data_IF_382003571874
#
_entry.id   IF_382003571874
#
_cell.length_a   1.000
_cell.length_b   1.000
_cell.length_c   1.000
_cell.angle_alpha   90.00
_cell.angle_beta   90.00
_cell.angle_gamma   90.00
#
_symmetry.space_group_name_H-M   'P 1'
#
loop_
_entity.id
_entity.type
_entity.pdbx_description
1 polymer ?
#
# COMPACT_ATOMS: atom_id res chain seq x y z
N UNK A 1 -13.68 -1.69 -7.24
CA UNK A 1 -12.46 -1.99 -6.01
C UNK A 1 -10.59 -2.06 -6.56
N UNK A 2 -10.98 -2.67 -7.47
CA UNK A 2 -9.86 -2.82 -8.52
C UNK A 2 -8.87 -1.81 -8.85
N UNK A 3 -9.31 -0.68 -9.76
CA UNK A 3 -8.90 0.55 -9.80
C UNK A 3 -8.31 0.84 -8.67
N UNK A 4 -8.92 1.16 -7.38
CA UNK A 4 -7.96 1.70 -6.02
C UNK A 4 -7.41 1.38 -5.88
N UNK A 5 -6.97 -0.20 -5.99
CA UNK A 5 -5.94 -0.78 -5.41
C UNK A 5 -5.04 -0.78 -6.60
N UNK A 6 -5.06 -0.15 -8.02
CA UNK A 6 -3.93 -0.19 -9.20
C UNK A 6 -3.45 1.43 -8.64
N UNK A 7 -4.48 2.18 -8.03
CA UNK A 7 -4.09 3.21 -7.69
C UNK A 7 -2.73 3.05 -6.58
N UNK A 8 -3.05 2.52 -5.65
CA UNK A 8 -1.64 2.15 -4.45
C UNK A 8 -0.37 1.82 -4.89
N UNK A 9 -0.51 0.83 -5.97
CA UNK A 9 0.60 0.07 -6.64
C UNK A 9 1.00 1.01 -7.56
N UNK A 10 0.64 1.89 -8.35
CA UNK A 10 1.07 3.12 -9.27
C UNK A 10 1.78 3.99 -8.71
N UNK A 11 1.67 4.08 -7.44
CA UNK A 11 2.06 5.74 -5.74
C UNK A 11 3.41 4.89 -5.98
N UNK A 12 3.44 3.51 -5.53
CA UNK A 12 4.57 2.87 -4.93
C UNK A 12 5.29 2.73 -5.88
N UNK A 13 4.95 2.53 -7.85
CA UNK A 13 6.02 2.16 -8.47
C UNK A 13 6.28 4.13 -8.99
N UNK A 14 5.51 4.88 -8.85
CA UNK A 14 6.09 6.06 -9.07
C UNK A 14 6.82 6.96 -8.37
N UNK A 15 7.06 6.54 -7.09
CA UNK A 15 7.43 6.90 -6.04
C UNK A 15 9.51 6.90 -5.71
N UNK A 16 9.06 5.41 -5.61
CA UNK A 16 10.08 4.29 -6.08
C UNK A 16 10.76 4.94 -7.69
N UNK A 17 10.32 5.06 -8.57
CA UNK A 17 10.92 4.99 -9.80
C UNK A 17 11.37 6.37 -9.90
N UNK A 18 11.30 7.64 -9.31
CA UNK A 18 11.53 8.50 -9.20
C UNK A 18 12.47 9.17 -8.57
N UNK A 19 12.69 8.26 -7.21
CA UNK A 19 13.38 8.93 -6.24
C UNK A 19 14.96 7.74 -6.44
N UNK A 20 14.81 6.23 -6.84
CA UNK A 20 15.41 5.53 -7.08
C UNK A 20 15.89 5.05 -8.28
N UNK A 21 15.21 6.08 -9.30
CA UNK A 21 15.54 5.44 -10.96
C UNK A 21 15.63 6.86 -11.36
N UNK A 22 15.29 6.82 -12.78
CA UNK A 22 15.36 7.86 -13.34
C UNK A 22 13.96 7.87 -14.48
N UNK A 23 13.07 7.91 -13.57
CA UNK A 23 11.50 7.97 -14.23
C UNK A 23 11.21 9.36 -15.07
N UNK A 24 10.73 9.67 -15.99
CA UNK A 24 10.64 10.85 -16.56
C UNK A 24 8.94 11.47 -16.29
N UNK A 25 8.62 12.51 -16.53
CA UNK A 25 7.57 13.04 -16.03
C UNK A 25 6.40 12.35 -17.25
N UNK A 26 6.95 12.29 -18.62
CA UNK A 26 5.89 11.52 -19.63
C UNK A 26 5.94 10.07 -18.73
N UNK A 27 6.98 9.13 -18.29
CA UNK A 27 7.02 7.65 -17.91
C UNK A 27 5.57 7.82 -16.77
N UNK A 28 5.94 8.75 -15.88
CA UNK A 28 4.62 9.08 -14.35
C UNK A 28 3.24 9.04 -15.24
N UNK A 29 3.40 10.18 -16.18
CA UNK A 29 2.02 10.41 -16.89
C UNK A 29 1.46 9.02 -17.83
N UNK A 30 2.20 9.10 -18.02
CA UNK A 30 1.34 7.61 -18.97
C UNK A 30 1.31 6.33 -17.99
N UNK A 31 2.14 6.28 -16.74
CA UNK A 31 1.95 4.91 -15.92
C UNK A 31 0.34 5.60 -15.39
N UNK A 32 0.14 6.59 -14.85
CA UNK A 32 -0.73 6.96 -14.05
C UNK A 32 -2.21 7.04 -15.00
N UNK A 33 -2.05 7.43 -16.21
CA UNK A 33 -3.32 7.86 -16.95
C UNK A 33 -4.00 6.42 -17.77
N UNK A 34 -2.97 5.70 -18.19
CA UNK A 34 -2.90 4.42 -18.98
C UNK A 34 -2.62 3.28 -18.27
N UNK A 35 -2.12 3.00 -17.58
CA UNK A 35 -1.79 2.11 -17.01
C UNK A 35 -3.03 1.71 -15.47
N UNK A 36 -3.20 2.86 -14.59
CA UNK A 36 -3.94 3.11 -13.78
C UNK A 36 -4.86 3.83 -13.92
N UNK A 37 -5.72 4.17 -15.05
CA UNK A 37 -6.84 4.64 -15.45
C UNK A 37 -7.20 6.16 -14.26
N UNK A 38 -6.18 6.46 -14.34
CA UNK A 38 -6.02 7.96 -13.48
C UNK A 38 -6.61 9.53 -14.25
N UNK A 39 -7.17 10.24 -13.76
CA UNK A 39 -7.40 11.37 -14.47
C UNK A 39 -6.06 12.20 -14.69
N UNK A 40 -5.88 12.75 -16.03
CA UNK A 40 -4.58 13.74 -16.20
C UNK A 40 -4.44 14.50 -14.89
N UNK A 41 -5.05 15.62 -14.59
CA UNK A 41 -5.32 16.56 -13.24
C UNK A 41 -4.76 15.35 -11.91
N UNK A 42 -5.43 13.96 -12.06
CA UNK A 42 -4.25 13.31 -10.75
C UNK A 42 -2.69 12.89 -10.70
N UNK A 43 -2.85 12.95 -12.35
CA UNK A 43 -1.44 12.18 -12.56
C UNK A 43 -0.37 13.29 -12.31
N UNK A 44 -0.26 14.34 -12.65
CA UNK A 44 -0.13 15.91 -12.56
C UNK A 44 0.04 16.22 -10.95
N UNK A 45 -0.89 15.77 -10.40
CA UNK A 45 -0.63 15.96 -9.02
C UNK A 45 -0.27 15.05 -8.28
N UNK A 46 0.05 13.92 -8.43
CA UNK A 46 0.88 13.06 -8.29
C UNK A 46 2.33 13.29 -8.47
N UNK A 47 2.92 13.28 -9.63
CA UNK A 47 3.63 13.98 -10.09
C UNK A 47 4.53 15.03 -9.10
N UNK A 48 3.76 16.08 -8.68
CA UNK A 48 4.25 17.05 -8.40
C UNK A 48 4.28 16.72 -7.38
N UNK A 49 3.48 16.45 -5.92
CA UNK A 49 3.70 15.14 -4.44
C UNK A 49 4.96 14.83 -4.89
N UNK A 50 5.01 13.73 -5.69
CA UNK A 50 6.34 12.52 -5.53
C UNK A 50 7.39 13.67 -5.94
N UNK A 51 7.75 14.78 -6.62
CA UNK A 51 8.92 15.50 -6.25
C UNK A 51 9.00 16.20 -5.19
N UNK A 52 7.94 16.58 -4.39
CA UNK A 52 8.45 17.72 -3.33
C UNK A 52 8.26 16.56 -1.83
N UNK A 53 7.59 15.14 -2.11
CA UNK A 53 8.02 14.49 -0.43
C UNK A 53 8.60 13.43 -1.24
N UNK A 54 8.87 12.08 -0.28
CA UNK A 54 9.71 10.94 -0.60
C UNK A 54 9.19 9.71 0.25
N UNK A 55 8.70 8.75 0.25
CA UNK A 55 8.22 7.51 0.62
C UNK A 55 6.78 7.53 0.39
N UNK A 56 5.99 8.89 1.38
CA UNK A 56 4.91 8.74 1.59
C UNK A 56 4.03 7.94 0.61
N UNK A 57 4.05 8.35 -0.68
CA UNK A 57 3.26 7.34 -1.52
C UNK A 57 3.15 6.27 -1.21
N UNK A 58 4.48 5.36 -1.38
CA UNK A 58 4.31 3.89 -1.16
C UNK A 58 3.89 3.45 0.19
N UNK A 59 3.38 4.07 1.17
CA UNK A 59 2.86 3.72 2.20
C UNK A 59 1.41 3.23 2.00
N UNK A 60 0.77 3.70 1.49
CA UNK A 60 -0.49 2.83 1.13
C UNK A 60 -0.13 1.26 0.31
N UNK A 61 0.73 1.32 -0.22
CA UNK A 61 0.60 -0.02 -0.87
C UNK A 61 1.32 -0.98 0.29
N UNK A 62 2.41 -0.83 0.53
CA UNK A 62 2.88 -1.28 2.29
C UNK A 62 2.37 -1.60 3.28
N UNK A 63 1.35 -0.36 3.59
CA UNK A 63 0.55 -1.06 4.83
C UNK A 63 -0.59 -1.77 4.49
N UNK A 64 -1.04 -1.65 2.90
CA UNK A 64 -2.35 -2.87 2.77
C UNK A 64 -1.74 -4.06 2.67
N UNK A 65 -0.66 -4.49 1.75
CA UNK A 65 0.24 -5.30 1.81
C UNK A 65 0.52 -5.98 3.25
N UNK A 66 1.15 -5.60 3.38
CA UNK A 66 1.48 -5.82 5.10
C UNK A 66 0.22 -6.63 6.11
N UNK A 67 -1.10 -5.91 6.17
CA UNK A 67 -1.70 -6.06 6.52
C UNK A 67 -2.58 -7.43 5.70
N UNK A 68 -2.70 -7.59 4.73
CA UNK A 68 -3.14 -8.96 3.79
C UNK A 68 -2.21 -9.86 4.04
N UNK A 69 -0.73 -9.88 4.37
CA UNK A 69 0.10 -11.24 4.90
C UNK A 69 0.19 -11.11 6.04
N UNK A 70 -0.33 -10.48 7.12
CA UNK A 70 -0.74 -10.72 8.60
C UNK A 70 -2.29 -11.41 8.42
N UNK A 71 -2.89 -11.21 7.88
CA UNK A 71 -4.43 -11.78 8.51
C UNK A 71 -4.05 -13.69 7.51
N UNK A 72 -3.58 -13.15 6.24
CA UNK A 72 -3.19 -14.74 5.54
C UNK A 72 -2.27 -15.51 6.62
N UNK A 73 -1.36 -14.84 7.49
CA UNK A 73 -0.37 -15.65 8.24
C UNK A 73 -0.78 -15.91 9.40
N UNK A 74 -2.18 -15.23 9.99
CA UNK A 74 -3.08 -15.94 10.96
C UNK A 74 -3.96 -16.84 10.39
N UNK A 75 -4.36 -16.19 9.49
CA UNK A 75 -5.15 -17.72 8.66
C UNK A 75 -4.82 -19.43 8.87
N UNK A 76 -3.61 -19.12 8.32
CA UNK A 76 -2.25 -20.34 8.15
C UNK A 76 -2.46 -20.96 9.27
N UNK A 77 -2.26 -20.36 10.80
CA UNK A 77 -1.96 -20.64 11.96
C UNK A 77 -3.07 -21.17 12.59
N UNK A 78 -4.16 -21.09 12.61
CA UNK A 78 -5.38 -21.07 13.47
C UNK A 78 -6.37 -22.08 12.25
N UNK A 79 -6.34 -22.20 10.70
CA UNK A 79 -6.83 -23.03 10.41
C UNK A 79 -7.95 -22.93 10.35
N UNK A 80 -8.70 -23.69 10.77
CA UNK A 80 -10.53 -24.04 11.03
C UNK A 80 -10.68 -23.38 12.11
N UNK A 81 -10.36 -22.73 13.30
CA UNK A 81 -10.14 -21.91 14.17
C UNK A 81 -10.18 -20.16 14.05
N UNK A 82 -9.92 -20.10 12.89
CA UNK A 82 -9.68 -18.86 12.53
C UNK A 82 -11.56 -18.19 12.23
N UNK A 83 -11.44 -16.71 12.98
CA UNK A 83 -12.77 -16.18 13.22
C UNK A 83 -12.14 -14.36 12.79
N UNK A 84 -12.83 -13.96 11.81
CA UNK A 84 -12.33 -12.62 11.29
C UNK A 84 -12.76 -11.69 12.00
N UNK A 85 -13.83 -11.48 12.79
CA UNK A 85 -14.04 -10.91 14.15
C UNK A 85 -12.86 -10.44 14.74
N UNK A 86 -12.71 -11.73 15.29
CA UNK A 86 -11.61 -11.73 16.19
C UNK A 86 -10.14 -11.15 16.14
N UNK A 87 -9.80 -11.64 14.53
CA UNK A 87 -8.56 -11.31 14.51
C UNK A 87 -8.64 -9.91 14.34
N UNK A 88 -9.68 -9.28 13.75
CA UNK A 88 -10.06 -7.55 13.63
C UNK A 88 -9.92 -6.57 14.99
N UNK A 89 -10.35 -7.64 16.01
CA UNK A 89 -10.72 -6.80 17.48
C UNK A 89 -9.43 -6.55 17.74
N UNK A 90 -8.49 -7.82 17.59
CA UNK A 90 -7.14 -7.79 18.35
C UNK A 90 -6.20 -6.91 17.60
N UNK A 91 -6.15 -7.09 16.09
CA UNK A 91 -5.16 -6.09 15.79
C UNK A 91 -5.81 -4.33 15.65
N UNK A 92 -6.89 -4.57 15.62
CA UNK A 92 -7.02 -2.81 16.15
C UNK A 92 -6.66 -2.57 17.27
N UNK A 93 -7.08 -3.49 18.28
CA UNK A 93 -7.02 -2.91 19.52
C UNK A 93 -5.22 -2.65 20.02
N UNK A 94 -4.26 -2.81 19.30
CA UNK A 94 -3.04 -2.62 19.24
C UNK A 94 -2.69 -1.20 18.86
N UNK A 95 -3.78 -0.21 18.29
CA UNK A 95 -3.68 1.33 18.15
C UNK A 95 -2.95 1.18 16.64
N UNK A 96 -1.89 2.18 16.17
CA UNK A 96 -2.06 2.55 15.11
C UNK A 96 0.23 2.30 15.01
N UNK A 97 0.88 1.19 15.51
CA UNK A 97 1.98 0.98 15.41
C UNK A 97 2.36 0.45 13.62
N UNK A 98 3.35 0.51 13.40
CA UNK A 98 3.58 0.13 12.04
C UNK A 98 3.35 -1.40 12.29
N UNK A 99 3.19 -2.20 11.22
CA UNK A 99 2.42 -3.67 10.56
C UNK A 99 3.59 -4.79 11.30
N UNK A 100 4.75 -4.20 10.69
CA UNK A 100 5.42 -5.82 11.86
C UNK A 100 5.35 -5.90 13.50
N UNK A 101 5.19 -4.74 14.07
CA UNK A 101 4.94 -4.47 15.48
C UNK A 101 3.84 -5.22 15.97
N UNK A 102 2.95 -5.27 14.86
CA UNK A 102 1.34 -5.50 15.39
C UNK A 102 1.49 -7.45 14.90
N UNK A 103 2.23 -7.74 14.11
CA UNK A 103 2.56 -9.24 13.63
C UNK A 103 3.21 -9.49 15.00
N UNK A 104 4.04 -8.74 15.22
CA UNK A 104 4.85 -9.30 16.44
C UNK A 104 3.89 -9.72 18.19
N UNK A 105 2.75 -8.56 18.39
CA UNK A 105 2.01 -8.70 19.30
C UNK A 105 1.18 -9.53 18.69
N UNK A 106 0.89 -10.09 17.83
CA UNK A 106 -0.25 -11.02 17.69
C UNK A 106 0.63 -12.58 17.69
N UNK A 107 1.65 -12.50 17.78
CA UNK A 107 2.53 -13.46 18.07
C UNK A 107 3.22 -14.94 16.44
N UNK A 108 3.09 -13.53 15.59
CA UNK A 108 3.35 -14.44 13.90
C UNK A 108 4.79 -13.97 13.36
#
# INVERSE_FOLDING_TARGET
QLKMRLRAIANAILDQSIHAGNMTEQQAMDLMTKEAFQQEGEAVAKWKRARLTSAQLSTYFVGATEHLDLRAADQNKLGKDFDLKKYNDRVISYGSPAVKYVRELMGL
#
